data_IF_838780279957
#
_entry.id   IF_838780279957
#
_cell.length_a   1.000
_cell.length_b   1.000
_cell.length_c   1.000
_cell.angle_alpha   90.00
_cell.angle_beta   90.00
_cell.angle_gamma   90.00
#
_symmetry.space_group_name_H-M   'P 1'
#
loop_
_entity.id
_entity.type
_entity.pdbx_description
1 polymer ?
#
# COMPACT_ATOMS: atom_id res chain seq x y z
N UNK A 1 78.25 12.81 -6.21
CA UNK A 1 76.98 12.49 -7.46
C UNK A 1 75.95 11.76 -6.46
N UNK A 2 75.06 12.84 -5.72
CA UNK A 2 74.03 11.93 -5.03
C UNK A 2 72.72 11.99 -6.41
N UNK A 3 72.58 10.71 -6.66
CA UNK A 3 71.14 10.82 -7.08
C UNK A 3 69.77 10.51 -6.41
N UNK A 4 69.08 11.70 -6.29
CA UNK A 4 67.79 11.85 -5.77
C UNK A 4 67.01 11.30 -6.78
N UNK A 5 66.25 9.75 -6.61
CA UNK A 5 64.85 9.27 -6.79
C UNK A 5 63.85 9.43 -6.36
N UNK A 6 62.91 10.66 -6.60
CA UNK A 6 61.99 11.30 -6.22
C UNK A 6 60.96 10.35 -6.55
N UNK A 7 60.33 9.41 -5.97
CA UNK A 7 59.43 8.81 -5.87
C UNK A 7 58.42 9.74 -5.94
N UNK A 8 57.90 9.44 -7.24
CA UNK A 8 56.17 10.18 -7.45
C UNK A 8 54.79 9.22 -6.63
N UNK A 9 54.53 10.49 -5.86
CA UNK A 9 53.17 9.40 -5.40
C UNK A 9 51.83 9.85 -6.42
N UNK A 10 51.08 8.33 -6.16
CA UNK A 10 49.92 8.48 -7.25
C UNK A 10 49.61 9.82 -6.77
N UNK A 11 48.35 10.53 -7.64
CA UNK A 11 47.57 11.58 -7.39
C UNK A 11 46.18 10.61 -6.86
N UNK A 12 45.83 10.97 -5.78
CA UNK A 12 44.25 10.74 -4.92
C UNK A 12 43.27 10.40 -6.35
N UNK A 13 43.39 11.45 -7.32
CA UNK A 13 42.78 11.38 -8.34
C UNK A 13 42.06 10.03 -9.24
N UNK A 14 43.37 9.46 -9.60
CA UNK A 14 43.56 8.12 -9.88
C UNK A 14 43.20 7.00 -9.25
N UNK A 15 43.47 7.22 -7.76
CA UNK A 15 42.35 6.24 -6.77
C UNK A 15 41.48 5.90 -6.27
N UNK A 16 40.44 7.48 -6.70
CA UNK A 16 39.05 7.35 -6.78
C UNK A 16 38.72 6.73 -8.62
N UNK A 17 39.24 7.13 -9.27
CA UNK A 17 38.96 6.49 -11.06
C UNK A 17 39.05 5.35 -10.91
N UNK A 18 40.50 5.16 -10.45
CA UNK A 18 40.23 3.32 -10.30
C UNK A 18 39.15 2.55 -9.53
N UNK A 19 38.96 3.23 -8.64
CA UNK A 19 38.26 2.82 -7.43
C UNK A 19 36.75 2.53 -8.54
N UNK A 20 36.21 3.38 -8.79
CA UNK A 20 35.45 3.61 -9.72
C UNK A 20 35.47 2.49 -11.11
N UNK A 21 35.74 2.66 -11.49
CA UNK A 21 36.64 1.50 -12.89
C UNK A 21 36.47 -0.16 -12.49
N UNK A 22 36.79 -0.28 -11.00
CA UNK A 22 36.75 -1.52 -10.60
C UNK A 22 35.09 -1.91 -10.09
N UNK A 23 34.54 -1.12 -9.94
CA UNK A 23 33.65 -1.20 -9.10
C UNK A 23 32.54 -1.50 -10.86
N UNK A 24 32.38 -0.51 -11.87
CA UNK A 24 31.53 -0.40 -12.99
C UNK A 24 32.16 -1.82 -13.69
N UNK A 25 33.50 -2.53 -13.38
CA UNK A 25 34.16 -3.99 -14.07
C UNK A 25 33.32 -4.45 -13.46
N UNK A 26 33.08 -4.34 -11.67
CA UNK A 26 32.31 -5.35 -11.43
C UNK A 26 31.05 -5.51 -11.37
N UNK A 27 30.37 -4.53 -11.87
CA UNK A 27 28.36 -4.38 -12.10
C UNK A 27 28.56 -5.29 -13.22
N UNK A 28 29.27 -4.44 -14.44
CA UNK A 28 29.25 -5.12 -15.87
C UNK A 28 29.70 -6.33 -15.80
N UNK A 29 30.37 -7.07 -15.31
CA UNK A 29 31.00 -8.38 -14.99
C UNK A 29 29.97 -9.58 -14.17
N UNK A 30 29.42 -9.17 -13.13
CA UNK A 30 27.71 -9.42 -12.78
C UNK A 30 26.65 -9.81 -13.44
N UNK A 31 26.12 -8.49 -14.31
CA UNK A 31 25.72 -8.96 -15.36
C UNK A 31 25.61 -9.62 -16.60
N UNK A 32 27.08 -9.48 -17.07
CA UNK A 32 26.91 -10.66 -17.77
C UNK A 32 27.24 -12.05 -17.47
N UNK A 33 27.61 -12.21 -16.37
CA UNK A 33 27.62 -13.65 -15.41
C UNK A 33 26.08 -14.34 -15.45
N UNK A 34 25.26 -13.39 -14.96
CA UNK A 34 23.78 -13.81 -15.01
C UNK A 34 23.33 -14.00 -16.44
N UNK A 35 24.07 -13.29 -17.84
CA UNK A 35 23.79 -13.74 -19.06
C UNK A 35 24.19 -14.96 -19.49
N UNK A 36 25.20 -15.56 -18.78
CA UNK A 36 25.67 -16.64 -19.19
C UNK A 36 24.94 -17.79 -18.19
N UNK A 37 24.32 -17.52 -17.87
CA UNK A 37 23.35 -18.76 -16.85
C UNK A 37 22.00 -18.29 -16.70
N UNK A 38 21.66 -18.61 -18.00
CA UNK A 38 20.00 -17.83 -18.00
C UNK A 38 18.90 -18.50 -17.27
N UNK A 39 19.24 -20.32 -17.27
CA UNK A 39 17.86 -20.86 -16.67
C UNK A 39 17.79 -20.42 -15.06
N UNK A 40 19.10 -20.41 -14.41
CA UNK A 40 19.34 -20.32 -12.78
C UNK A 40 18.46 -18.82 -12.35
N UNK A 41 19.35 -17.86 -13.34
CA UNK A 41 18.73 -16.53 -12.94
C UNK A 41 17.20 -16.29 -14.06
N UNK A 42 16.97 -16.65 -14.38
CA UNK A 42 15.38 -16.48 -14.60
C UNK A 42 14.69 -17.18 -13.63
N UNK A 43 14.82 -18.61 -12.89
CA UNK A 43 14.14 -18.96 -12.37
C UNK A 43 14.31 -18.00 -10.84
N UNK A 44 15.51 -17.81 -10.20
CA UNK A 44 15.66 -17.31 -9.31
C UNK A 44 14.73 -15.47 -9.46
N UNK A 45 14.95 -15.03 -10.00
CA UNK A 45 14.03 -13.83 -10.98
C UNK A 45 12.74 -13.93 -10.81
N UNK A 46 12.30 -14.69 -11.59
CA UNK A 46 10.77 -15.25 -11.15
C UNK A 46 10.01 -15.53 -10.09
N UNK A 47 10.94 -16.32 -9.18
CA UNK A 47 10.69 -16.94 -7.90
C UNK A 47 10.46 -15.10 -6.81
N UNK A 48 11.55 -14.21 -7.24
CA UNK A 48 11.94 -13.16 -6.11
C UNK A 48 10.51 -12.23 -6.76
N UNK A 49 10.49 -12.00 -7.79
CA UNK A 49 9.15 -11.49 -8.56
C UNK A 49 7.71 -11.47 -8.28
N UNK A 50 7.47 -13.10 -8.08
CA UNK A 50 6.15 -13.13 -7.35
C UNK A 50 6.32 -13.33 -6.44
N UNK A 51 7.47 -13.16 -5.40
CA UNK A 51 7.10 -13.20 -3.80
C UNK A 51 6.79 -11.88 -3.81
N UNK A 52 7.78 -10.91 -4.67
CA UNK A 52 7.40 -9.28 -4.24
C UNK A 52 6.04 -8.85 -4.92
N UNK A 53 5.30 -9.34 -6.15
CA UNK A 53 3.84 -8.92 -6.49
C UNK A 53 3.01 -9.27 -5.50
N UNK A 54 3.13 -10.22 -4.54
CA UNK A 54 2.00 -10.50 -3.55
C UNK A 54 1.83 -9.66 -2.87
N UNK A 55 2.35 -8.65 -1.62
CA UNK A 55 2.60 -7.64 -0.85
C UNK A 55 2.33 -6.54 -1.81
N UNK A 56 2.87 -6.29 -2.95
CA UNK A 56 2.70 -5.21 -3.82
C UNK A 56 1.20 -4.83 -4.80
N UNK A 57 0.48 -6.09 -4.68
CA UNK A 57 -0.92 -5.92 -5.31
C UNK A 57 -1.61 -5.53 -3.92
N UNK A 58 -1.25 -6.87 -2.71
CA UNK A 58 -2.43 -6.32 -1.78
C UNK A 58 -2.26 -4.77 -1.62
N UNK A 59 -0.72 -4.00 -2.27
CA UNK A 59 -1.09 -2.81 -1.18
C UNK A 59 -1.64 -1.38 -2.12
N UNK A 60 -1.70 -2.32 -3.47
CA UNK A 60 -2.42 -1.23 -4.52
C UNK A 60 -3.78 -2.00 -4.31
N UNK A 61 -4.45 -3.43 -3.70
CA UNK A 61 -5.85 -3.51 -3.84
C UNK A 61 -5.94 -2.15 -2.49
N UNK A 62 -5.39 -2.06 -1.07
CA UNK A 62 -6.00 -1.11 -0.30
C UNK A 62 -5.96 0.03 -0.57
N UNK A 63 -4.80 0.38 -1.77
CA UNK A 63 -5.22 1.86 -2.04
C UNK A 63 -6.21 2.57 -2.99
N UNK A 64 -7.36 1.18 -3.84
CA UNK A 64 -8.31 1.40 -4.37
C UNK A 64 -9.05 1.66 -3.42
N UNK A 65 -9.01 0.69 -2.22
CA UNK A 65 -10.79 0.61 -1.50
C UNK A 65 -10.10 2.03 -0.62
N UNK A 66 -8.86 2.56 -0.09
CA UNK A 66 -8.94 4.01 0.13
C UNK A 66 -9.35 4.94 -0.73
N UNK A 67 -9.21 4.92 -1.53
CA UNK A 67 -9.93 5.72 -2.60
C UNK A 67 -11.13 6.25 -3.00
N UNK A 68 -11.81 5.05 -2.62
CA UNK A 68 -13.37 4.46 -3.04
C UNK A 68 -13.50 4.88 -1.70
N UNK A 69 -12.84 4.87 -0.19
CA UNK A 69 -13.78 4.74 0.88
C UNK A 69 -13.54 6.06 1.20
N UNK A 70 -12.96 7.38 0.29
CA UNK A 70 -12.71 8.95 0.56
C UNK A 70 -13.83 9.83 0.10
N UNK A 71 -14.89 9.60 -0.57
CA UNK A 71 -16.06 9.76 -0.92
C UNK A 71 -16.98 9.85 -0.22
N UNK A 72 -16.97 8.68 0.68
CA UNK A 72 -18.14 8.61 1.91
C UNK A 72 -17.61 9.28 2.94
N UNK A 73 -16.89 10.20 3.10
CA UNK A 73 -16.31 10.73 4.09
C UNK A 73 -17.07 11.89 3.97
N UNK A 74 -17.50 12.75 2.79
CA UNK A 74 -18.07 13.72 2.00
C UNK A 74 -19.58 13.60 2.26
N UNK A 75 -20.02 12.32 2.39
CA UNK A 75 -21.33 12.19 2.05
C UNK A 75 -21.95 11.48 3.61
N UNK A 76 -21.28 11.80 4.81
CA UNK A 76 -21.90 11.63 6.07
C UNK A 76 -23.62 12.09 6.32
N UNK A 77 -24.34 11.41 6.33
CA UNK A 77 -25.73 12.03 6.49
C UNK A 77 -25.56 12.40 7.85
N UNK A 78 -26.68 13.65 8.37
CA UNK A 78 -27.48 13.87 9.29
C UNK A 78 -28.45 13.32 9.40
N UNK A 79 -28.69 12.35 10.31
CA UNK A 79 -30.10 12.20 11.11
C UNK A 79 -30.69 13.33 12.30
N UNK A 80 -31.72 13.95 11.54
CA UNK A 80 -32.29 14.85 12.55
C UNK A 80 -33.57 14.56 12.99
N UNK A 81 -33.92 13.72 14.56
CA UNK A 81 -34.79 13.01 14.82
C UNK A 81 -35.54 14.09 15.80
N UNK A 82 -36.84 14.30 15.18
CA UNK A 82 -37.68 15.43 15.33
C UNK A 82 -38.43 15.40 17.32
N UNK A 83 -38.82 16.43 17.48
CA UNK A 83 -40.00 16.24 19.04
C UNK A 83 -40.87 15.39 18.48
N UNK A 84 -41.17 14.09 19.23
CA UNK A 84 -42.48 13.46 19.27
C UNK A 84 -43.77 14.33 18.81
N UNK A 85 -44.13 15.25 19.47
CA UNK A 85 -45.46 15.83 19.34
C UNK A 85 -45.62 16.47 17.97
N UNK A 86 -44.11 16.83 17.16
CA UNK A 86 -44.32 17.61 15.74
C UNK A 86 -45.33 17.19 15.14
N UNK A 87 -46.55 17.86 14.17
CA UNK A 87 -47.15 17.50 13.32
C UNK A 87 -46.57 17.34 11.54
N UNK A 88 -46.86 16.55 11.40
CA UNK A 88 -46.00 16.22 9.70
C UNK A 88 -45.85 17.38 8.69
N UNK A 89 -46.52 18.55 9.41
CA UNK A 89 -47.02 19.94 8.28
C UNK A 89 -45.77 20.62 8.76
N UNK A 90 -45.29 21.00 10.01
CA UNK A 90 -44.63 21.60 10.60
C UNK A 90 -43.19 20.65 10.68
N UNK A 91 -43.07 19.41 10.39
CA UNK A 91 -41.89 18.26 9.96
C UNK A 91 -41.50 19.07 8.62
N UNK A 92 -42.66 18.99 7.64
CA UNK A 92 -42.32 18.94 6.36
C UNK A 92 -41.72 20.38 5.88
N UNK A 93 -42.65 21.06 7.09
CA UNK A 93 -41.85 22.88 6.76
C UNK A 93 -40.03 23.34 7.43
N UNK A 94 -39.96 22.05 8.52
CA UNK A 94 -38.61 21.94 8.68
C UNK A 94 -37.90 21.35 7.65
N UNK A 95 -38.00 20.44 6.86
CA UNK A 95 -37.37 20.11 5.97
C UNK A 95 -36.71 21.01 4.36
N UNK A 96 -37.75 21.78 4.58
CA UNK A 96 -37.49 22.91 3.37
C UNK A 96 -36.65 23.69 4.09
N UNK A 97 -37.03 24.02 5.48
CA UNK A 97 -35.92 24.93 5.96
C UNK A 97 -34.37 24.74 6.08
N UNK A 98 -33.92 23.30 6.47
CA UNK A 98 -32.82 22.48 6.39
C UNK A 98 -32.39 22.51 4.93
N UNK A 99 -33.44 21.92 3.83
CA UNK A 99 -32.89 21.96 2.42
C UNK A 99 -32.35 23.74 2.06
N UNK A 100 -32.82 24.74 2.47
CA UNK A 100 -32.31 25.82 1.60
C UNK A 100 -31.47 26.33 2.74
N UNK A 101 -30.92 25.39 3.08
CA UNK A 101 -29.13 25.50 3.97
C UNK A 101 -28.22 25.88 2.89
N UNK A 102 -27.06 26.98 3.06
CA UNK A 102 -26.23 26.45 1.35
C UNK A 102 -25.15 25.26 2.04
N UNK A 103 -25.08 25.08 3.22
CA UNK A 103 -23.81 23.70 3.72
C UNK A 103 -24.65 22.13 3.11
N UNK A 104 -25.86 22.50 3.27
CA UNK A 104 -27.08 21.12 2.49
C UNK A 104 -27.04 21.43 1.46
N UNK A 105 -26.68 19.64 0.70
CA UNK A 105 -27.33 19.31 -0.62
C UNK A 105 -28.64 18.78 -0.61
N UNK A 106 -28.67 18.30 -0.07
CA UNK A 106 -30.66 17.65 -0.05
C UNK A 106 -30.91 17.09 1.17
N UNK A 107 -32.40 17.18 0.89
CA UNK A 107 -32.88 16.33 2.52
C UNK A 107 -34.01 15.44 1.97
N UNK A 108 -34.67 14.46 2.87
CA UNK A 108 -35.21 13.71 2.90
C UNK A 108 -36.21 13.67 4.02
N UNK A 109 -37.56 13.61 4.22
CA UNK A 109 -37.97 13.53 5.07
C UNK A 109 -38.68 11.89 5.45
N UNK A 110 -38.33 11.25 6.36
CA UNK A 110 -39.26 10.23 6.92
C UNK A 110 -40.29 10.54 7.98
N UNK A 111 -41.23 9.45 6.95
CA UNK A 111 -42.54 9.40 8.48
C UNK A 111 -42.01 8.44 9.59
N UNK A 112 -43.02 8.78 10.64
CA UNK A 112 -43.38 7.88 11.85
C UNK A 112 -43.33 6.82 11.30
N UNK A 113 -44.18 6.68 10.66
CA UNK A 113 -44.58 5.03 10.17
C UNK A 113 -43.29 4.59 9.24
N UNK A 114 -42.90 4.90 8.58
CA UNK A 114 -41.55 4.36 7.78
C UNK A 114 -40.29 4.59 9.02
N UNK A 115 -40.06 5.62 9.78
CA UNK A 115 -39.02 4.88 10.69
C UNK A 115 -39.45 3.93 11.84
N UNK A 116 -40.69 3.65 11.87
CA UNK A 116 -40.87 2.76 12.73
C UNK A 116 -40.73 1.31 11.42
N UNK A 117 -40.95 1.27 10.28
CA UNK A 117 -40.87 0.07 9.31
C UNK A 117 -39.42 0.00 9.34
N UNK A 118 -38.68 0.64 8.86
CA UNK A 118 -36.94 0.53 8.98
C UNK A 118 -36.45 0.29 10.49
N UNK A 119 -36.93 0.95 11.42
CA UNK A 119 -36.64 0.30 12.51
C UNK A 119 -37.03 -0.81 12.73
N UNK A 120 -38.24 -2.17 12.82
CA UNK A 120 -38.80 -3.02 13.00
C UNK A 120 -37.77 -4.29 11.67
N UNK A 121 -37.41 -3.44 10.71
CA UNK A 121 -36.15 -4.36 9.80
C UNK A 121 -34.86 -4.67 10.64
N UNK A 122 -34.34 -3.41 11.18
CA UNK A 122 -32.95 -3.51 11.71
C UNK A 122 -32.71 -3.94 12.34
N UNK A 123 -33.83 -3.54 13.98
CA UNK A 123 -33.15 -4.03 15.36
C UNK A 123 -33.67 -5.40 15.63
N UNK A 124 -34.22 -5.96 14.90
CA UNK A 124 -34.43 -7.47 15.79
C UNK A 124 -35.20 -7.67 16.48
N UNK A 125 -35.87 -6.26 16.68
CA UNK A 125 -37.36 -6.75 17.83
C UNK A 125 -38.71 -6.50 17.24
N UNK A 126 -38.59 -6.36 16.16
CA UNK A 126 -39.96 -6.39 15.05
C UNK A 126 -40.86 -6.82 15.80
N UNK A 127 -41.38 -7.95 16.53
CA UNK A 127 -42.27 -8.71 17.25
C UNK A 127 -42.46 -7.81 18.21
N UNK A 128 -41.54 -7.43 19.34
CA UNK A 128 -41.91 -6.68 20.43
C UNK A 128 -42.45 -5.13 20.74
N UNK A 129 -42.34 -5.01 18.93
CA UNK A 129 -42.87 -3.25 18.92
C UNK A 129 -44.16 -3.23 18.35
N UNK A 130 -44.63 -4.69 17.74
CA UNK A 130 -45.69 -4.62 17.62
C UNK A 130 -47.20 -4.94 18.72
N UNK A 131 -46.15 -5.32 20.05
CA UNK A 131 -47.00 -5.17 21.34
C UNK A 131 -47.33 -3.63 21.74
N UNK A 132 -46.94 -2.41 21.11
CA UNK A 132 -47.13 -1.10 21.55
C UNK A 132 -47.95 -0.53 21.23
N UNK A 133 -48.82 0.22 22.16
CA UNK A 133 -50.29 0.87 21.93
C UNK A 133 -49.92 1.66 20.94
N UNK A 134 -48.93 2.87 20.88
CA UNK A 134 -48.71 3.62 20.07
C UNK A 134 -46.85 4.03 19.11
N UNK A 135 -46.86 4.35 18.34
CA UNK A 135 -45.19 4.25 18.02
C UNK A 135 -44.81 5.13 17.95
N UNK A 136 -43.40 5.05 19.14
CA UNK A 136 -43.01 5.39 19.85
C UNK A 136 -41.32 6.42 18.90
N UNK A 137 -41.55 6.57 17.93
CA UNK A 137 -40.52 6.87 16.97
C UNK A 137 -41.27 8.10 16.33
N UNK A 138 -40.12 9.87 16.75
CA UNK A 138 -40.37 11.10 15.72
C UNK A 138 -40.09 10.71 14.22
N UNK A 139 -40.79 11.42 13.85
CA UNK A 139 -40.11 11.95 12.31
C UNK A 139 -38.77 12.48 11.96
N UNK A 140 -38.42 11.60 11.39
CA UNK A 140 -36.56 11.83 10.93
C UNK A 140 -36.51 12.39 9.56
N UNK A 141 -36.02 13.87 9.76
CA UNK A 141 -35.43 14.25 8.35
C UNK A 141 -33.50 13.66 8.26
N UNK A 142 -33.57 13.34 7.19
CA UNK A 142 -32.12 13.11 6.74
C UNK A 142 -31.38 14.36 5.54
N UNK A 143 -30.63 14.23 6.48
CA UNK A 143 -30.11 15.75 5.60
C UNK A 143 -28.90 15.63 4.85
N UNK A 144 -28.56 15.44 4.05
CA UNK A 144 -27.25 15.42 3.15
C UNK A 144 -26.23 16.19 3.19
N UNK A 145 -25.16 16.57 3.34
CA UNK A 145 -24.26 17.86 3.48
C UNK A 145 -23.89 17.94 2.18
N UNK A 146 -23.32 19.14 1.57
CA UNK A 146 -23.00 19.71 0.77
C UNK A 146 -21.46 19.09 0.88
N UNK A 147 -21.14 18.08 -0.73
CA UNK A 147 -20.08 17.06 -1.17
C UNK A 147 -18.89 18.62 -1.17
N UNK A 148 -18.66 19.56 -1.23
CA UNK A 148 -17.59 20.43 -0.83
C UNK A 148 -17.03 20.75 0.43
N UNK A 149 -18.42 19.82 1.49
CA UNK A 149 -18.04 19.72 3.38
C UNK A 149 -17.31 19.09 3.64
N UNK A 150 -15.85 19.96 4.51
CA UNK A 150 -15.02 19.18 4.84
C UNK A 150 -15.70 18.30 6.29
N UNK A 151 -14.92 17.28 7.10
CA UNK A 151 -15.19 17.07 8.19
C UNK A 151 -15.47 18.12 9.37
N UNK A 152 -15.00 19.32 9.39
CA UNK A 152 -15.12 20.65 9.98
C UNK A 152 -16.45 20.96 9.77
N UNK A 153 -16.68 21.59 8.48
CA UNK A 153 -18.02 21.79 8.44
C UNK A 153 -19.23 21.03 8.05
N UNK A 154 -19.16 19.96 8.28
CA UNK A 154 -19.66 18.93 8.98
C UNK A 154 -20.50 18.74 10.35
N UNK A 155 -19.26 18.99 10.65
CA UNK A 155 -19.50 19.20 12.47
C UNK A 155 -20.45 20.68 13.17
N UNK A 156 -20.03 21.54 11.97
CA UNK A 156 -20.53 22.71 12.42
C UNK A 156 -22.11 22.62 11.73
N UNK A 157 -22.20 21.82 10.83
CA UNK A 157 -23.77 22.09 10.51
C UNK A 157 -24.34 20.86 11.59
N UNK A 158 -23.81 19.93 11.82
CA UNK A 158 -24.56 19.30 12.62
C UNK A 158 -24.54 19.93 14.28
N UNK A 159 -24.08 21.09 14.34
CA UNK A 159 -23.99 21.51 15.44
C UNK A 159 -24.90 22.45 15.58
N UNK A 160 -25.52 23.07 14.53
CA UNK A 160 -26.25 23.97 14.06
C UNK A 160 -27.59 23.10 13.84
N UNK A 161 -27.78 22.28 13.35
CA UNK A 161 -29.20 21.89 13.75
C UNK A 161 -29.18 20.98 14.50
N UNK A 162 -28.58 20.81 15.47
CA UNK A 162 -29.00 20.39 17.13
C UNK A 162 -29.66 21.61 17.83
N UNK A 163 -29.38 22.74 17.39
CA UNK A 163 -29.76 23.74 17.87
C UNK A 163 -31.13 24.63 17.59
N UNK A 164 -31.86 24.07 16.45
CA UNK A 164 -32.99 24.01 15.40
C UNK A 164 -34.19 23.68 16.86
N UNK A 165 -35.02 25.20 17.11
CA UNK A 165 -36.17 24.64 17.54
C UNK A 165 -36.90 23.64 17.45
N UNK A 166 -37.12 22.65 17.52
CA UNK A 166 -37.82 21.43 17.56
C UNK A 166 -37.12 20.16 16.72
N UNK A 167 -36.11 20.26 16.95
CA UNK A 167 -35.20 19.13 16.74
C UNK A 167 -34.63 18.63 18.29
N UNK A 168 -35.24 17.28 18.49
CA UNK A 168 -34.66 16.66 19.64
C UNK A 168 -33.31 16.16 19.70
N UNK A 169 -32.62 15.50 18.32
CA UNK A 169 -31.50 14.61 18.46
C UNK A 169 -30.72 14.84 17.02
N UNK A 170 -29.89 15.95 16.60
CA UNK A 170 -28.85 15.24 15.56
C UNK A 170 -27.92 14.73 15.69
N UNK A 171 -27.81 13.35 14.82
CA UNK A 171 -27.21 11.98 14.97
C UNK A 171 -26.46 12.32 13.54
N UNK A 172 -24.94 12.01 13.75
CA UNK A 172 -24.09 11.89 12.34
C UNK A 172 -23.98 10.51 12.48
N UNK A 173 -24.34 9.30 11.10
CA UNK A 173 -24.10 8.09 11.30
C UNK A 173 -22.80 7.36 10.47
N UNK A 174 -21.67 8.04 11.53
CA UNK A 174 -20.83 7.84 11.43
C UNK A 174 -20.03 6.20 11.80
N UNK A 175 -20.42 6.22 12.64
CA UNK A 175 -20.73 4.38 13.30
C UNK A 175 -20.33 3.33 11.73
N UNK A 176 -20.88 3.27 11.26
CA UNK A 176 -20.44 2.36 10.04
C UNK A 176 -19.01 2.69 9.29
N UNK A 177 -18.72 4.09 9.48
CA UNK A 177 -17.77 4.38 8.15
C UNK A 177 -16.60 4.12 9.72
N UNK A 178 -16.55 4.53 11.01
CA UNK A 178 -15.51 4.16 12.09
C UNK A 178 -15.41 2.42 12.11
N UNK A 179 -16.41 1.47 11.64
CA UNK A 179 -15.95 0.31 11.70
C UNK A 179 -15.25 0.07 10.44
N UNK A 180 -15.47 0.60 8.98
CA UNK A 180 -15.07 0.47 8.25
C UNK A 180 -13.59 0.74 8.17
N UNK A 181 -12.96 2.09 8.88
CA UNK A 181 -11.98 2.39 8.64
C UNK A 181 -11.10 1.96 9.97
N UNK A 182 -11.21 1.07 10.97
CA UNK A 182 -10.98 0.15 11.32
C UNK A 182 -10.47 -1.11 10.82
N UNK A 183 -11.65 -1.87 9.96
CA UNK A 183 -11.21 -2.85 8.92
C UNK A 183 -9.84 -2.56 8.37
N UNK A 184 -10.13 -1.09 7.32
CA UNK A 184 -8.64 -1.06 6.39
C UNK A 184 -7.38 -1.20 7.58
N UNK A 185 -7.61 -0.40 9.18
CA UNK A 185 -6.14 -0.35 9.70
C UNK A 185 -5.77 -1.45 9.89
N UNK A 186 -6.92 -2.28 9.96
CA UNK A 186 -6.38 -3.59 10.29
C UNK A 186 -5.70 -4.39 9.08
N UNK A 187 -6.48 -4.29 8.14
CA UNK A 187 -5.77 -4.52 6.72
C UNK A 187 -4.74 -3.84 6.37
N UNK A 188 -4.13 -3.01 6.07
CA UNK A 188 -2.95 -1.82 6.07
C UNK A 188 -1.82 -2.72 7.22
N UNK A 189 -2.12 -2.29 8.67
CA UNK A 189 -1.17 -3.75 9.34
C UNK A 189 -0.69 -4.97 8.90
N UNK A 190 -1.82 -5.71 8.41
CA UNK A 190 -1.87 -7.32 7.92
C UNK A 190 -0.56 -6.97 6.78
N UNK A 191 -1.15 -6.11 5.92
CA UNK A 191 -0.30 -6.16 4.44
C UNK A 191 1.31 -5.63 4.76
N UNK A 192 1.38 -4.78 6.23
CA UNK A 192 2.63 -4.50 6.38
C UNK A 192 3.63 -5.70 6.73
N UNK A 193 2.66 -6.40 7.59
CA UNK A 193 3.50 -8.03 7.95
C UNK A 193 4.01 -8.38 7.15
N UNK A 194 2.71 -8.94 6.59
CA UNK A 194 2.95 -9.99 5.39
C UNK A 194 4.00 -9.90 4.24
N UNK A 195 4.34 -7.81 3.91
CA UNK A 195 5.40 -7.50 3.27
C UNK A 195 6.84 -7.62 4.09
N UNK A 196 7.08 -7.52 5.38
CA UNK A 196 7.90 -7.83 6.48
C UNK A 196 8.35 -9.31 5.99
N UNK A 197 7.46 -10.10 6.01
CA UNK A 197 7.22 -11.28 5.80
C UNK A 197 7.82 -11.98 4.58
N UNK A 198 7.07 -11.66 3.41
CA UNK A 198 8.04 -11.51 2.08
C UNK A 198 9.33 -10.89 1.70
N UNK A 199 9.48 -9.92 2.55
CA UNK A 199 11.04 -9.20 2.24
C UNK A 199 11.73 -10.14 2.69
N UNK A 200 11.88 -10.79 4.13
CA UNK A 200 12.52 -11.91 4.89
C UNK A 200 12.66 -13.25 3.99
N UNK A 201 11.61 -13.65 3.13
CA UNK A 201 11.74 -14.92 2.09
C UNK A 201 12.59 -14.26 0.97
N UNK A 202 12.52 -12.94 0.47
CA UNK A 202 13.36 -12.64 -0.63
C UNK A 202 15.02 -12.50 -0.19
N UNK A 203 14.71 -12.22 1.07
CA UNK A 203 16.72 -12.13 1.99
C UNK A 203 17.08 -13.92 1.85
N UNK A 204 16.27 -15.04 2.47
CA UNK A 204 16.17 -16.15 2.45
C UNK A 204 16.96 -16.59 0.93
N UNK A 205 16.17 -16.26 0.06
CA UNK A 205 16.06 -16.44 -1.28
C UNK A 205 17.03 -16.51 -1.96
N UNK A 206 17.85 -15.27 -1.76
CA UNK A 206 18.99 -14.89 -2.38
C UNK A 206 20.54 -14.93 -1.48
N UNK A 207 20.15 -14.90 -0.13
CA UNK A 207 21.36 -15.76 0.29
C UNK A 207 21.31 -17.00 -0.16
N UNK A 208 20.72 -17.94 0.30
CA UNK A 208 20.52 -19.23 -0.70
C UNK A 208 21.31 -19.42 -1.57
N UNK A 209 21.03 -18.50 -3.17
CA UNK A 209 21.00 -18.41 -4.38
C UNK A 209 22.50 -18.09 -4.12
N UNK A 210 22.80 -17.04 -3.66
CA UNK A 210 24.43 -16.70 -3.12
C UNK A 210 25.75 -17.73 -2.47
N UNK A 211 24.89 -17.88 -1.42
CA UNK A 211 26.16 -19.41 -0.81
C UNK A 211 25.82 -20.15 -1.81
N UNK A 212 25.17 -21.08 -2.73
CA UNK A 212 25.35 -22.24 -3.71
C UNK A 212 26.30 -21.37 -4.80
N UNK A 213 26.12 -20.11 -5.17
CA UNK A 213 27.48 -20.08 -6.06
C UNK A 213 28.66 -19.88 -5.97
N UNK A 214 28.39 -19.28 -4.35
CA UNK A 214 29.74 -19.48 -3.61
C UNK A 214 30.40 -20.98 -3.71
N UNK A 215 29.66 -21.94 -2.95
CA UNK A 215 30.14 -23.02 -2.96
C UNK A 215 30.44 -23.65 -4.70
N UNK A 216 29.63 -23.37 -5.59
CA UNK A 216 30.18 -23.61 -6.56
C UNK A 216 31.76 -23.14 -7.83
N UNK A 217 31.90 -22.24 -7.01
CA UNK A 217 33.34 -21.27 -7.24
C UNK A 217 33.97 -21.46 -6.17
N UNK A 218 34.12 -22.82 -5.28
CA UNK A 218 35.20 -22.80 -4.22
C UNK A 218 36.41 -23.13 -4.62
N UNK A 219 36.63 -23.72 -5.63
CA UNK A 219 38.10 -24.06 -5.91
C UNK A 219 39.32 -22.75 -6.51
N UNK A 220 37.87 -21.98 -7.22
CA UNK A 220 38.39 -20.20 -8.10
C UNK A 220 38.68 -19.62 -7.27
N UNK A 221 37.61 -19.82 -6.08
CA UNK A 221 37.91 -18.67 -4.80
C UNK A 221 39.35 -18.93 -4.15
N UNK A 222 39.76 -20.42 -3.92
CA UNK A 222 40.99 -20.49 -3.36
C UNK A 222 41.70 -19.92 -4.08
N UNK A 223 42.07 -20.65 -5.49
CA UNK A 223 42.82 -20.16 -6.53
C UNK A 223 43.50 -18.96 -6.30
N UNK A 224 42.26 -18.11 -6.27
CA UNK A 224 42.44 -16.67 -6.52
C UNK A 224 43.11 -15.64 -5.36
N UNK A 225 42.57 -16.73 -3.98
CA UNK A 225 43.03 -16.23 -2.62
C UNK A 225 44.67 -16.53 -2.57
N UNK A 226 45.03 -17.75 -3.32
CA UNK A 226 46.13 -17.94 -2.93
C UNK A 226 47.89 -17.00 -3.89
N UNK A 227 46.70 -16.44 -4.74
CA UNK A 227 47.90 -15.41 -5.76
C UNK A 227 47.69 -14.09 -5.09
N UNK A 228 46.86 -13.82 -3.72
CA UNK A 228 47.12 -12.99 -3.60
C UNK A 228 45.79 -11.51 -3.12
N UNK A 229 44.54 -11.83 -3.88
CA UNK A 229 43.48 -11.30 -4.02
C UNK A 229 43.01 -10.91 -2.80
N UNK A 230 42.65 -9.52 -2.41
CA UNK A 230 41.82 -8.83 -1.35
C UNK A 230 40.19 -10.21 -0.72
N UNK A 231 40.07 -10.17 0.38
CA UNK A 231 38.88 -10.61 0.84
C UNK A 231 37.71 -9.73 -0.40
N UNK A 232 37.88 -8.26 -0.04
CA UNK A 232 37.07 -7.13 -1.04
C UNK A 232 36.43 -7.66 -2.70
N UNK A 233 37.50 -7.78 -3.25
CA UNK A 233 38.21 -8.17 -4.72
C UNK A 233 36.87 -9.35 -5.09
N UNK A 234 37.05 -10.07 -4.08
CA UNK A 234 36.06 -11.89 -3.85
C UNK A 234 34.68 -11.09 -3.80
N UNK A 235 34.70 -9.88 -2.90
CA UNK A 235 33.21 -10.30 -2.96
C UNK A 235 32.29 -9.40 -3.45
N UNK A 236 32.82 -8.75 -4.00
CA UNK A 236 31.84 -7.89 -4.84
C UNK A 236 31.02 -8.09 -6.08
N UNK A 237 31.35 -9.16 -6.93
CA UNK A 237 30.84 -9.97 -8.09
C UNK A 237 29.25 -10.50 -7.25
N UNK A 238 29.56 -10.97 -6.11
CA UNK A 238 28.30 -11.75 -5.40
C UNK A 238 27.43 -10.99 -4.78
N UNK A 239 27.86 -9.76 -4.37
CA UNK A 239 26.70 -8.15 -4.21
C UNK A 239 25.97 -7.86 -5.01
N UNK A 240 27.43 -7.61 -6.18
CA UNK A 240 26.22 -6.74 -7.46
C UNK A 240 25.73 -7.93 -8.10
N UNK A 241 25.38 -9.46 -8.31
CA UNK A 241 24.89 -10.13 -8.10
C UNK A 241 23.66 -9.94 -7.44
N UNK A 242 23.51 -9.82 -6.46
CA UNK A 242 22.09 -9.68 -5.29
C UNK A 242 21.73 -8.34 -5.77
N UNK A 243 22.55 -7.45 -6.08
CA UNK A 243 21.50 -6.16 -6.55
C UNK A 243 20.94 -6.45 -7.63
N UNK A 244 21.33 -7.15 -8.45
CA UNK A 244 20.42 -7.33 -10.05
C UNK A 244 19.75 -8.23 -9.76
N UNK A 245 19.60 -9.54 -8.68
CA UNK A 245 18.46 -10.13 -8.64
C UNK A 245 17.42 -9.76 -7.85
N UNK A 246 17.67 -8.72 -7.17
CA UNK A 246 16.58 -7.50 -6.60
C UNK A 246 16.12 -6.81 -7.42
N UNK A 247 17.16 -5.85 -8.20
CA UNK A 247 16.55 -5.09 -9.50
C UNK A 247 15.40 -5.54 -10.08
N UNK A 248 16.02 -6.69 -11.04
CA UNK A 248 15.50 -7.28 -11.70
C UNK A 248 14.07 -8.43 -11.34
N UNK A 249 14.15 -8.94 -10.10
CA UNK A 249 12.85 -9.29 -9.45
C UNK A 249 11.88 -8.01 -8.94
N UNK A 250 11.98 -7.05 -8.46
CA UNK A 250 11.40 -6.07 -8.02
C UNK A 250 11.06 -5.06 -9.44
N UNK A 251 11.43 -5.50 -11.01
CA UNK A 251 10.97 -5.00 -12.54
C UNK A 251 9.60 -6.25 -13.00
N UNK A 252 10.23 -7.79 -12.67
CA UNK A 252 9.03 -8.39 -12.49
C UNK A 252 7.92 -8.35 -11.75
N UNK A 253 7.87 -8.25 -10.65
CA UNK A 253 6.76 -7.75 -9.51
C UNK A 253 6.04 -6.89 -10.10
N UNK A 254 6.56 -5.37 -10.70
CA UNK A 254 5.98 -4.52 -11.06
C UNK A 254 4.81 -5.17 -12.07
N UNK A 255 5.91 -5.72 -13.13
CA UNK A 255 5.20 -6.18 -14.27
C UNK A 255 3.83 -7.45 -14.03
N UNK A 256 4.19 -8.31 -13.13
CA UNK A 256 2.99 -8.90 -12.60
C UNK A 256 1.64 -8.01 -11.90
N UNK A 257 2.12 -6.81 -11.23
CA UNK A 257 0.81 -6.48 -10.39
C UNK A 257 0.47 -5.42 -11.61
N UNK A 258 1.19 -4.73 -12.71
CA UNK A 258 0.74 -3.99 -13.79
C UNK A 258 -0.25 -5.03 -14.93
N UNK A 259 0.36 -6.33 -14.85
CA UNK A 259 -0.51 -7.30 -15.63
C UNK A 259 -1.92 -7.45 -15.09
N UNK A 260 -1.61 -7.62 -13.88
CA UNK A 260 -3.31 -8.10 -12.49
C UNK A 260 -4.17 -7.34 -12.87
N UNK A 261 -3.39 -5.39 -12.57
CA UNK A 261 -4.51 -4.59 -12.72
C UNK A 261 -5.14 -4.26 -13.96
N UNK A 262 -4.54 -4.66 -15.24
CA UNK A 262 -4.66 -4.32 -16.56
C UNK A 262 -6.03 -5.68 -17.11
N UNK A 263 -5.99 -7.17 -16.26
CA UNK A 263 -6.94 -7.77 -16.24
C UNK A 263 -8.16 -7.52 -15.39
N UNK A 264 -8.29 -6.29 -14.47
CA UNK A 264 -9.18 -6.43 -13.89
C UNK A 264 -10.00 -5.05 -14.16
N UNK A 265 -8.87 -4.21 -15.31
CA UNK A 265 -9.91 -2.47 -14.99
C UNK A 265 -10.32 -2.83 -16.55
N UNK A 266 -10.25 -3.69 -17.24
CA UNK A 266 -11.64 -3.92 -17.91
C UNK A 266 -13.41 -4.50 -18.30
N UNK A 267 -13.11 -5.49 -16.71
CA UNK A 267 -14.11 -5.47 -16.53
C UNK A 267 -14.87 -4.68 -15.44
N UNK A 268 -14.13 -3.83 -14.59
CA UNK A 268 -14.54 -2.48 -13.30
C UNK A 268 -14.86 -1.52 -14.45
N UNK A 269 -14.44 -1.11 -15.21
CA UNK A 269 -14.91 -0.20 -16.29
C UNK A 269 -16.02 -0.30 -17.04
N UNK A 270 -16.43 -1.48 -17.63
CA UNK A 270 -17.92 -2.33 -17.93
C UNK A 270 -19.27 -2.11 -16.52
N UNK A 271 -18.23 -2.81 -15.39
CA UNK A 271 -19.77 -2.68 -14.33
C UNK A 271 -19.39 -0.96 -14.20
N UNK A 272 -18.62 0.25 -14.02
CA UNK A 272 -18.87 1.66 -13.79
C UNK A 272 -19.66 2.16 -15.05
N UNK A 273 -19.89 1.79 -16.18
CA UNK A 273 -20.63 2.13 -17.53
C UNK A 273 -22.07 1.63 -17.09
N UNK A 274 -22.46 0.41 -16.56
CA UNK A 274 -23.41 -0.14 -15.94
C UNK A 274 -24.01 0.27 -15.18
N UNK A 275 -23.53 0.73 -13.86
CA UNK A 275 -23.84 1.69 -12.73
C UNK A 275 -23.88 2.80 -12.73
N UNK A 276 -23.38 3.54 -13.39
CA UNK A 276 -23.13 5.05 -13.90
C UNK A 276 -22.58 5.63 -12.81
N UNK A 277 -21.19 4.79 -12.58
CA UNK A 277 -20.90 5.13 -11.11
C UNK A 277 -18.97 5.75 -11.63
N UNK A 278 -18.28 6.31 -10.68
CA UNK A 278 -17.40 7.10 -11.02
C UNK A 278 -16.02 6.30 -10.20
N UNK A 279 -16.31 4.86 -10.35
CA UNK A 279 -15.43 4.29 -9.94
C UNK A 279 -13.48 4.59 -10.92
N UNK A 280 -12.71 5.24 -9.71
CA UNK A 280 -11.47 5.37 -10.55
C UNK A 280 -10.45 4.55 -10.04
N UNK A 281 -9.95 3.96 -10.99
CA UNK A 281 -8.89 2.75 -10.65
C UNK A 281 -7.71 3.29 -10.37
N UNK A 282 -6.89 3.22 -9.46
CA UNK A 282 -5.90 3.44 -9.46
C UNK A 282 -4.44 2.69 -9.62
N UNK A 283 -3.83 3.18 -10.11
CA UNK A 283 -2.24 2.23 -10.52
C UNK A 283 -1.20 2.70 -9.83
N UNK A 284 -0.20 2.23 -9.94
CA UNK A 284 1.09 1.96 -9.34
C UNK A 284 1.56 3.40 -10.06
N UNK A 285 1.88 4.29 -9.07
CA UNK A 285 2.33 5.73 -9.54
C UNK A 285 4.06 5.43 -9.84
N UNK A 286 4.56 6.52 -10.39
CA UNK A 286 5.94 7.12 -10.69
C UNK A 286 7.19 6.42 -9.25
N UNK A 287 6.08 7.18 -7.89
CA UNK A 287 6.26 6.79 -6.81
C UNK A 287 6.57 5.50 -6.42
N UNK A 288 5.37 4.79 -6.41
CA UNK A 288 5.48 3.69 -5.97
C UNK A 288 6.14 2.43 -6.39
N UNK A 289 6.65 3.12 -8.13
CA UNK A 289 7.40 2.01 -9.00
C UNK A 289 9.13 2.43 -8.22
N UNK A 290 9.21 3.48 -7.86
CA UNK A 290 10.79 3.63 -7.32
C UNK A 290 11.07 3.50 -6.12
N UNK A 291 9.61 3.34 -5.29
CA UNK A 291 9.70 2.36 -4.07
C UNK A 291 9.99 0.83 -4.19
N UNK A 292 9.18 0.41 -5.05
CA UNK A 292 9.36 -0.97 -5.07
C UNK A 292 10.65 -1.55 -5.48
N UNK A 293 11.36 -0.43 -6.42
CA UNK A 293 12.53 -1.21 -6.92
C UNK A 293 13.81 -0.86 -6.15
N UNK A 294 13.98 0.09 -5.28
CA UNK A 294 14.49 0.94 -4.26
C UNK A 294 15.23 -0.40 -3.13
N UNK A 295 13.20 -0.85 -2.90
CA UNK A 295 13.24 -1.69 -1.59
C UNK A 295 13.88 -3.21 -2.05
N UNK A 296 13.41 -3.32 -3.42
CA UNK A 296 13.64 -4.68 -3.66
C UNK A 296 15.27 -5.14 -4.32
N UNK A 297 16.38 -3.87 -4.64
CA UNK A 297 17.21 -3.42 -4.75
C UNK A 297 18.32 -3.12 -3.55
N UNK A 298 17.11 -3.11 -2.26
CA UNK A 298 18.24 -2.98 -1.06
C UNK A 298 17.63 -4.45 -0.81
N UNK A 299 16.95 -4.94 -0.68
CA UNK A 299 17.00 -6.46 -0.20
C UNK A 299 17.43 -6.86 -0.38
N UNK A 300 17.77 -7.11 -2.53
CA UNK A 300 18.99 -7.75 -2.83
C UNK A 300 20.55 -7.51 -2.54
N UNK A 301 20.81 -6.39 -2.24
CA UNK A 301 22.39 -5.75 -1.31
C UNK A 301 22.46 -6.38 0.14
N UNK A 302 21.11 -6.35 0.92
CA UNK A 302 21.32 -6.90 1.92
C UNK A 302 21.60 -8.41 2.12
N UNK A 303 20.56 -9.33 1.68
CA UNK A 303 20.92 -10.66 1.22
C UNK A 303 21.85 -11.36 0.65
N UNK A 304 22.32 -10.79 0.16
CA UNK A 304 23.94 -11.13 -0.70
C UNK A 304 25.09 -10.85 0.37
N UNK A 305 24.72 -9.67 0.91
CA UNK A 305 25.89 -8.89 1.93
C UNK A 305 26.13 -10.26 3.03
N UNK A 306 24.81 -10.25 3.58
CA UNK A 306 24.84 -11.38 4.82
C UNK A 306 25.53 -13.04 4.47
N UNK A 307 25.11 -13.24 3.02
CA UNK A 307 25.77 -14.51 2.30
C UNK A 307 26.72 -14.81 2.47
N UNK A 308 27.31 -13.48 2.04
CA UNK A 308 28.39 -13.32 1.42
C UNK A 308 29.77 -13.35 3.09
N UNK A 309 29.25 -12.25 3.75
CA UNK A 309 30.02 -12.26 4.99
C UNK A 309 30.18 -13.67 5.90
N UNK A 310 28.89 -14.37 5.67
CA UNK A 310 29.24 -15.52 6.48
C UNK A 310 29.47 -16.30 5.97
N UNK A 311 29.48 -17.00 4.63
CA UNK A 311 30.22 -17.55 3.85
C UNK A 311 31.49 -17.69 3.16
N UNK A 312 31.81 -16.33 2.53
CA UNK A 312 33.16 -16.73 1.90
C UNK A 312 34.27 -16.92 3.52
N UNK A 313 34.29 -16.05 4.73
CA UNK A 313 34.37 -15.68 5.49
C UNK A 313 35.67 -17.20 5.88
N UNK A 314 34.57 -18.41 5.68
CA UNK A 314 34.79 -19.87 6.23
C UNK A 314 35.76 -20.36 5.13
N UNK A 315 36.27 -19.59 4.15
CA UNK A 315 37.15 -19.97 2.87
C UNK A 315 38.52 -19.61 3.42
N UNK A 316 39.09 -20.33 3.84
CA UNK A 316 40.78 -19.54 4.09
C UNK A 316 41.54 -20.95 3.85
N UNK A 317 42.53 -20.81 2.72
CA UNK A 317 43.72 -21.48 2.46
C UNK A 317 44.37 -22.17 4.01
N UNK A 318 44.31 -22.87 4.39
CA UNK A 318 45.07 -23.79 5.16
C UNK A 318 46.47 -24.26 4.46
#
# INVERSE_FOLDING_TARGET
MANNIRRHKPATLNKMAAYFLHHMQSLVFSLGKIYHSPTTTIMTVAVIGITLSLPGGFYLFLKNIDAMSGDFRSSSQISLYLDIEMDEKKARAMERQVADMADVADTRFVSKGESLEAFKQTSGFGKSIDTLSSNPLPHTIIVEPSSSADTFAVKNLLNLLQTLPGVEIAKLDTEWLERLYTILEIARRSVAIITILFGFAVLLIIGNTIRLDIQNRYQEIIVTKLIGATNAFIRRPFLYGGLWYGLLGGVISWFIVEIGYLAISGPLNRLNLLYQADLVLITFSFQDFIILISSSTLLGLTGSWIAVARHLNQIEPT
#
